data_IF_980438231250
#
_entry.id   IF_980438231250
#
_cell.length_a   1.000
_cell.length_b   1.000
_cell.length_c   1.000
_cell.angle_alpha   90.00
_cell.angle_beta   90.00
_cell.angle_gamma   90.00
#
_symmetry.space_group_name_H-M   'P 1'
#
loop_
_entity.id
_entity.type
_entity.pdbx_description
1 polymer ?
#
# COMPACT_ATOMS: atom_id res chain seq x y z
N UNK A 1 0.96 -11.82 -36.27
CA UNK A 1 -0.13 -10.73 -35.16
C UNK A 1 -0.05 -11.85 -34.03
N UNK A 2 0.63 -11.38 -33.24
CA UNK A 2 0.75 -11.53 -31.65
C UNK A 2 -0.16 -10.79 -30.66
N UNK A 3 -1.47 -11.87 -30.57
CA UNK A 3 -2.38 -10.94 -29.77
C UNK A 3 -1.24 -11.40 -28.19
N UNK A 4 -1.71 -10.28 -27.99
CA UNK A 4 -0.74 -9.50 -26.43
C UNK A 4 -2.05 -10.02 -25.76
N UNK A 5 -2.01 -11.38 -25.39
CA UNK A 5 -3.61 -11.55 -23.92
C UNK A 5 -2.96 -10.52 -23.23
N UNK A 6 -4.04 -9.42 -22.90
CA UNK A 6 -4.05 -8.17 -21.95
C UNK A 6 -4.60 -9.39 -20.82
N UNK A 7 -3.46 -9.26 -19.77
CA UNK A 7 -3.54 -10.01 -18.65
C UNK A 7 -4.34 -8.86 -17.64
N UNK A 8 -5.53 -9.36 -16.97
CA UNK A 8 -6.51 -8.76 -16.22
C UNK A 8 -5.75 -7.53 -15.15
N UNK A 9 -6.75 -6.28 -15.16
CA UNK A 9 -6.29 -5.91 -13.96
C UNK A 9 -5.88 -6.41 -12.65
N UNK A 10 -5.26 -5.99 -11.98
CA UNK A 10 -5.62 -6.85 -10.41
C UNK A 10 -6.01 -5.52 -9.24
N UNK A 11 -6.13 -4.50 -10.18
CA UNK A 11 -7.25 -3.18 -9.51
C UNK A 11 -7.54 -2.24 -10.96
N UNK A 12 -8.87 -2.46 -10.72
CA UNK A 12 -9.84 -1.64 -11.71
C UNK A 12 -10.99 -0.55 -10.73
N UNK A 13 -10.56 0.67 -11.22
CA UNK A 13 -11.16 1.50 -10.38
C UNK A 13 -12.06 2.90 -11.45
N UNK A 14 -13.26 3.05 -11.45
CA UNK A 14 -14.45 4.06 -12.20
C UNK A 14 -14.55 4.35 -11.55
N UNK A 15 -14.95 6.16 -11.75
CA UNK A 15 -15.44 7.38 -11.57
C UNK A 15 -15.90 6.84 -9.80
N UNK A 16 -14.35 6.48 -8.64
CA UNK A 16 -14.92 6.20 -7.57
C UNK A 16 -15.49 7.37 -6.93
N UNK A 17 -16.33 7.24 -5.81
CA UNK A 17 -16.77 8.36 -5.36
C UNK A 17 -16.31 8.08 -3.62
N UNK A 18 -16.34 8.73 -2.39
CA UNK A 18 -16.20 8.25 -1.51
C UNK A 18 -16.48 10.08 -0.47
N UNK A 19 -17.70 9.72 0.08
CA UNK A 19 -18.62 10.54 1.03
C UNK A 19 -18.14 10.08 3.12
N UNK A 20 -17.52 10.94 3.43
CA UNK A 20 -17.37 10.77 4.91
C UNK A 20 -18.89 11.50 5.85
N UNK A 21 -19.49 11.13 6.41
CA UNK A 21 -20.11 11.47 7.51
C UNK A 21 -19.66 11.69 8.73
N UNK A 22 -19.74 13.23 9.25
CA UNK A 22 -18.55 14.11 10.30
C UNK A 22 -19.37 14.55 10.73
N UNK A 23 -19.43 14.96 11.93
CA UNK A 23 -20.00 15.76 13.15
C UNK A 23 -20.36 17.47 12.60
N UNK A 24 -19.86 17.36 10.81
CA UNK A 24 -19.79 18.77 10.92
C UNK A 24 -20.59 18.65 9.57
N UNK A 25 -21.28 17.62 8.72
CA UNK A 25 -21.91 17.23 7.51
C UNK A 25 -20.94 16.07 6.68
N UNK A 26 -21.79 15.91 5.32
CA UNK A 26 -20.96 15.47 4.65
C UNK A 26 -19.71 15.67 4.17
N UNK A 27 -18.82 15.32 3.60
CA UNK A 27 -17.67 15.44 2.95
C UNK A 27 -17.21 14.88 2.25
N UNK A 28 -17.14 14.87 0.85
CA UNK A 28 -16.74 14.21 -0.18
C UNK A 28 -14.93 13.80 -0.47
N UNK A 29 -14.45 13.53 0.59
CA UNK A 29 -13.41 13.09 0.40
C UNK A 29 -12.60 12.36 -1.11
N UNK A 30 -13.12 11.71 -2.00
CA UNK A 30 -12.88 11.43 -3.19
C UNK A 30 -13.95 11.86 -3.69
N UNK A 31 -14.02 12.23 -5.22
CA UNK A 31 -14.84 12.88 -6.03
C UNK A 31 -14.51 12.48 -7.80
N UNK A 32 -14.94 11.28 -8.03
CA UNK A 32 -14.78 10.96 -9.53
C UNK A 32 -13.35 10.29 -9.79
N UNK A 33 -12.79 9.45 -8.96
CA UNK A 33 -11.30 9.06 -9.73
C UNK A 33 -11.04 7.46 -10.11
N UNK A 34 -10.39 7.48 -10.95
CA UNK A 34 -10.51 6.58 -12.05
C UNK A 34 -8.83 5.81 -12.38
N UNK A 35 -8.50 4.59 -12.02
CA UNK A 35 -6.87 4.02 -12.87
C UNK A 35 -7.29 2.33 -12.23
N UNK A 36 -6.02 2.24 -12.92
CA UNK A 36 -6.21 0.71 -13.28
C UNK A 36 -4.50 -0.09 -12.65
N UNK A 37 -4.16 -0.77 -12.17
CA UNK A 37 -2.94 -1.47 -11.59
C UNK A 37 -2.98 -2.97 -12.24
N UNK A 38 -2.02 -2.67 -13.29
CA UNK A 38 -1.99 -4.12 -13.78
C UNK A 38 -0.98 -5.07 -13.26
N UNK A 39 -0.28 -6.76 -13.16
CA UNK A 39 0.61 -7.25 -12.39
C UNK A 39 1.98 -6.60 -12.94
N UNK A 40 3.00 -6.54 -11.59
CA UNK A 40 3.73 -6.14 -11.69
C UNK A 40 3.93 -4.60 -11.99
N UNK A 41 2.95 -3.49 -11.55
CA UNK A 41 3.12 -2.35 -11.86
C UNK A 41 3.06 -1.67 -10.51
N UNK A 42 3.77 -0.73 -10.91
CA UNK A 42 3.72 0.45 -9.48
C UNK A 42 2.76 1.36 -10.28
N UNK A 43 1.47 2.05 -8.88
CA UNK A 43 0.72 2.98 -9.46
C UNK A 43 0.99 4.06 -8.27
N UNK A 44 1.35 5.01 -8.33
CA UNK A 44 1.64 6.21 -7.25
C UNK A 44 0.16 7.36 -6.84
N UNK A 45 -0.25 7.39 -5.87
CA UNK A 45 -1.07 8.63 -5.62
C UNK A 45 -0.36 9.59 -4.42
N UNK A 46 -0.38 10.52 -5.44
CA UNK A 46 0.62 11.68 -4.84
C UNK A 46 0.15 13.02 -4.26
N UNK A 47 0.10 13.80 -3.93
CA UNK A 47 -0.84 15.25 -3.41
C UNK A 47 -0.72 16.11 -1.83
N UNK A 48 -0.84 16.68 -1.47
CA UNK A 48 -0.46 17.26 0.38
C UNK A 48 -1.63 16.37 0.64
N UNK A 49 -1.32 16.70 2.20
CA UNK A 49 -2.33 16.10 3.20
C UNK A 49 -3.40 16.39 2.89
N UNK A 50 -4.23 15.30 2.90
CA UNK A 50 -5.88 15.41 3.50
C UNK A 50 -6.61 15.81 1.48
N UNK A 51 -5.81 15.52 0.34
CA UNK A 51 -6.35 15.40 -0.69
C UNK A 51 -7.05 14.13 -0.98
N UNK A 52 -6.75 13.14 -0.35
CA UNK A 52 -7.86 11.94 -0.69
C UNK A 52 -7.24 10.86 -0.75
N UNK A 53 -5.88 10.50 -0.47
CA UNK A 53 -5.21 9.00 -1.31
C UNK A 53 -4.93 7.99 0.22
N UNK A 54 -4.94 8.16 1.25
CA UNK A 54 -5.25 7.57 2.24
C UNK A 54 -6.80 6.79 2.46
N UNK A 55 -7.83 8.19 2.21
CA UNK A 55 -9.08 7.44 2.07
C UNK A 55 -9.39 6.78 0.92
N UNK A 56 -9.02 6.99 0.04
CA UNK A 56 -9.19 6.31 -1.43
C UNK A 56 -8.34 4.79 -0.71
N UNK A 57 -7.30 4.37 -0.72
CA UNK A 57 -6.55 3.19 -0.20
C UNK A 57 -7.86 2.45 0.59
N UNK A 58 -8.04 3.26 2.08
CA UNK A 58 -8.67 2.32 3.14
C UNK A 58 -10.13 2.25 2.45
N UNK A 59 -10.92 3.17 1.15
CA UNK A 59 -11.85 2.77 0.45
C UNK A 59 -11.78 1.14 0.31
N UNK A 60 -10.91 1.63 -0.76
CA UNK A 60 -10.79 0.30 -1.67
C UNK A 60 -10.66 -1.07 -1.23
N UNK A 61 -9.98 -0.91 0.07
CA UNK A 61 -9.83 -1.76 1.38
C UNK A 61 -11.14 -2.62 2.03
N UNK A 62 -12.44 -1.33 2.00
CA UNK A 62 -13.35 -1.17 2.96
C UNK A 62 -12.74 -1.25 4.63
N UNK A 63 -11.69 -0.64 4.95
CA UNK A 63 -11.52 -0.36 5.88
C UNK A 63 -12.17 1.13 6.77
N UNK A 64 -12.74 1.68 6.29
CA UNK A 64 -13.19 2.89 6.56
C UNK A 64 -14.73 2.49 7.35
N UNK A 65 -14.73 3.01 8.84
CA UNK A 65 -15.16 2.71 9.36
C UNK A 65 -16.89 2.31 9.07
N UNK A 66 -17.28 1.60 9.48
CA UNK A 66 -19.11 1.19 9.08
C UNK A 66 -19.92 2.21 9.49
N UNK A 67 -20.59 2.50 8.46
CA UNK A 67 -21.72 3.68 8.94
C UNK A 67 -20.93 5.46 8.75
N UNK A 68 -20.06 5.65 8.37
CA UNK A 68 -19.40 6.90 8.58
C UNK A 68 -18.38 6.82 6.77
N UNK A 69 -19.01 5.99 6.22
CA UNK A 69 -18.71 5.67 4.69
C UNK A 69 -19.37 5.69 3.92
N UNK A 70 -19.55 6.33 2.80
CA UNK A 70 -20.19 5.67 1.53
C UNK A 70 -19.48 5.64 0.42
N UNK A 71 -19.57 4.26 -0.18
CA UNK A 71 -18.62 4.56 -1.77
C UNK A 71 -19.80 4.52 -2.63
N UNK A 72 -19.19 5.35 -3.89
CA UNK A 72 -20.08 4.62 -5.50
C UNK A 72 -19.33 4.34 -6.56
N UNK A 73 -19.54 4.57 -7.73
CA UNK A 73 -18.91 4.11 -8.71
C UNK A 73 -18.35 2.76 -9.20
N UNK A 74 -17.64 2.34 -9.56
CA UNK A 74 -16.92 1.01 -9.75
C UNK A 74 -15.67 0.67 -8.91
N UNK A 75 -15.62 0.01 -8.18
CA UNK A 75 -14.02 -0.35 -7.82
C UNK A 75 -13.89 -2.18 -8.06
N UNK A 76 -12.85 -2.97 -8.32
CA UNK A 76 -12.80 -4.21 -9.01
C UNK A 76 -11.23 -4.81 -8.44
N UNK A 77 -11.41 -5.32 -7.07
CA UNK A 77 -9.97 -5.73 -5.99
C UNK A 77 -9.61 -6.93 -6.80
N UNK A 78 -8.87 -7.39 -7.44
CA UNK A 78 -8.61 -9.23 -8.19
C UNK A 78 -9.98 -9.85 -8.31
N UNK A 79 -10.36 -8.57 -9.68
CA UNK A 79 -11.47 -9.44 -10.31
C UNK A 79 -13.21 -9.29 -9.26
N UNK A 80 -13.20 -8.92 -8.14
CA UNK A 80 -14.13 -8.54 -6.94
C UNK A 80 -14.97 -7.05 -6.38
N UNK A 81 -16.00 -7.20 -6.96
CA UNK A 81 -16.34 -5.87 -6.88
C UNK A 81 -16.96 -5.55 -5.62
N UNK A 82 -16.10 -4.18 -4.73
CA UNK A 82 -16.22 -4.43 -3.99
C UNK A 82 -17.12 -3.41 -3.49
N UNK A 83 -17.68 -2.75 -4.10
CA UNK A 83 -19.15 -1.73 -4.48
C UNK A 83 -20.32 -2.45 -3.80
N UNK A 84 -20.63 -3.33 -5.12
CA UNK A 84 -21.86 -4.31 -5.33
C UNK A 84 -22.21 -5.08 -4.31
N UNK A 85 -20.42 -6.03 -4.04
CA UNK A 85 -20.42 -6.78 -2.85
C UNK A 85 -19.37 -6.31 -1.52
N UNK A 86 -19.71 -5.44 -0.86
CA UNK A 86 -19.01 -5.14 0.20
C UNK A 86 -18.72 -6.12 0.72
N UNK A 87 -18.68 -7.16 0.84
CA UNK A 87 -18.44 -8.65 1.69
C UNK A 87 -17.43 -9.28 1.16
N UNK A 88 -17.43 -9.21 -0.35
CA UNK A 88 -16.65 -9.53 -1.02
C UNK A 88 -14.59 -9.81 -1.09
N UNK A 89 -14.52 -8.24 -0.04
CA UNK A 89 -13.18 -8.01 0.39
C UNK A 89 -12.47 -8.96 1.19
N UNK A 90 -13.25 -9.21 2.37
CA UNK A 90 -13.35 -10.19 3.37
C UNK A 90 -12.35 -11.40 2.74
N UNK A 91 -12.39 -12.08 1.87
CA UNK A 91 -12.35 -12.92 1.45
C UNK A 91 -10.83 -13.30 0.69
N UNK A 92 -10.50 -11.46 0.11
CA UNK A 92 -9.27 -11.69 -0.41
C UNK A 92 -8.30 -10.45 0.41
N UNK A 93 -8.86 -9.99 1.57
CA UNK A 93 -8.35 -9.17 2.46
C UNK A 93 -7.28 -10.31 3.42
N UNK A 94 -5.64 -9.89 3.11
CA UNK A 94 -4.42 -11.35 4.16
C UNK A 94 -4.28 -12.25 2.96
N UNK A 95 -4.90 -12.30 1.69
CA UNK A 95 -4.56 -13.40 1.11
C UNK A 95 -4.46 -13.12 -0.49
N UNK A 96 -4.81 -12.01 -0.91
CA UNK A 96 -4.67 -11.77 -2.36
C UNK A 96 -4.15 -9.93 -2.11
N UNK A 97 -4.68 -9.35 -1.37
CA UNK A 97 -4.49 -8.05 -1.08
C UNK A 97 -3.82 -7.57 0.22
N UNK A 98 -2.79 -7.51 0.32
CA UNK A 98 -2.38 -6.41 1.46
C UNK A 98 -1.83 -5.19 1.61
N UNK A 99 -1.85 -4.67 2.99
CA UNK A 99 -1.65 -3.20 3.23
C UNK A 99 -0.31 -3.37 4.34
N UNK A 100 0.38 -2.02 3.56
CA UNK A 100 1.44 -1.57 4.59
C UNK A 100 1.13 -0.21 5.10
N UNK A 101 0.45 -0.10 6.53
CA UNK A 101 0.27 1.11 6.52
C UNK A 101 1.09 2.25 7.08
N UNK A 102 0.87 3.37 7.28
CA UNK A 102 1.70 4.56 7.40
C UNK A 102 3.04 4.38 8.77
N UNK A 103 2.02 3.90 9.72
CA UNK A 103 2.52 4.20 11.22
C UNK A 103 2.44 2.55 11.56
N UNK A 104 3.57 2.16 12.02
CA UNK A 104 3.77 0.84 12.53
C UNK A 104 3.51 0.63 13.64
N UNK A 105 3.99 1.67 14.42
CA UNK A 105 3.27 1.70 15.96
C UNK A 105 2.22 1.22 16.84
N UNK A 106 1.29 1.86 15.49
CA UNK A 106 -0.22 1.91 15.57
C UNK A 106 -0.70 0.75 15.43
N UNK A 107 -0.02 0.00 14.13
CA UNK A 107 -0.44 -1.44 13.31
C UNK A 107 -0.09 -2.18 14.07
N UNK A 108 1.06 -2.33 14.84
CA UNK A 108 1.63 -3.56 16.00
C UNK A 108 0.87 -3.91 16.78
N UNK A 109 0.71 -4.80 17.16
CA UNK A 109 0.16 -5.19 18.86
C UNK A 109 1.31 -5.09 19.80
N UNK A 110 1.55 -4.02 20.81
CA UNK A 110 2.35 -3.73 21.60
C UNK A 110 2.86 -4.76 22.59
N UNK A 111 1.77 -5.40 23.07
CA UNK A 111 1.50 -6.94 23.69
C UNK A 111 1.92 -8.06 23.27
N UNK A 112 1.94 -8.49 21.63
CA UNK A 112 2.37 -9.62 21.42
C UNK A 112 3.82 -9.36 20.92
N UNK A 113 4.58 -10.36 20.63
CA UNK A 113 6.01 -10.81 19.67
C UNK A 113 5.57 -10.64 18.34
N UNK A 114 7.03 -10.07 18.27
CA UNK A 114 6.92 -10.24 16.63
C UNK A 114 6.58 -11.43 15.88
N UNK A 115 7.51 -12.40 16.20
CA UNK A 115 6.91 -13.83 15.77
C UNK A 115 5.26 -14.64 16.06
N UNK A 116 4.69 -13.62 17.50
CA UNK A 116 3.17 -13.95 17.45
C UNK A 116 2.60 -13.58 16.18
N UNK A 117 2.66 -12.33 15.96
CA UNK A 117 1.93 -11.29 14.91
C UNK A 117 2.54 -11.90 13.43
N UNK A 118 3.55 -12.08 12.80
CA UNK A 118 4.09 -12.60 12.11
C UNK A 118 3.57 -14.24 12.08
N UNK A 119 3.76 -14.96 12.97
CA UNK A 119 3.24 -16.29 12.49
C UNK A 119 1.37 -16.35 12.63
N UNK A 120 0.26 -15.18 13.23
CA UNK A 120 -0.56 -15.43 12.94
C UNK A 120 -0.60 -14.84 11.37
N UNK A 121 -0.24 -14.02 10.88
CA UNK A 121 -0.62 -14.04 9.41
C UNK A 121 -0.01 -15.13 8.08
N UNK A 122 0.89 -15.80 8.93
CA UNK A 122 1.56 -16.68 7.99
C UNK A 122 0.39 -17.80 7.72
N UNK A 123 0.04 -17.92 8.85
CA UNK A 123 -1.32 -19.13 9.24
C UNK A 123 -2.77 -18.48 8.50
N UNK A 124 -3.04 -17.37 8.76
CA UNK A 124 -3.76 -17.06 8.09
C UNK A 124 -3.65 -17.51 6.29
N UNK A 125 -2.97 -17.15 5.87
CA UNK A 125 -2.76 -17.63 4.61
C UNK A 125 -2.62 -19.16 4.04
N UNK A 126 -1.92 -20.14 5.21
CA UNK A 126 -1.47 -21.17 5.22
C UNK A 126 -2.23 -21.67 6.61
N UNK A 127 -3.31 -22.56 6.50
CA UNK A 127 -3.73 -22.85 7.82
C UNK A 127 -3.34 -24.03 8.48
N UNK A 128 -2.96 -24.82 7.00
CA UNK A 128 -2.07 -26.09 7.67
C UNK A 128 -0.88 -26.02 8.42
N UNK A 129 -0.06 -24.84 8.63
CA UNK A 129 1.36 -24.58 9.31
C UNK A 129 1.31 -24.97 10.61
N UNK A 130 1.65 -25.90 11.06
CA UNK A 130 2.09 -26.02 12.60
C UNK A 130 2.76 -24.87 12.91
N UNK A 131 2.49 -24.66 14.52
CA UNK A 131 3.27 -23.39 15.02
C UNK A 131 5.28 -23.52 14.70
N UNK A 132 5.79 -24.85 14.84
CA UNK A 132 7.06 -25.21 14.30
C UNK A 132 7.57 -24.65 13.09
N UNK A 133 6.66 -24.90 11.84
CA UNK A 133 6.60 -24.45 10.44
C UNK A 133 6.54 -22.82 10.00
N UNK A 134 5.75 -22.41 11.11
CA UNK A 134 5.17 -20.89 10.84
C UNK A 134 6.29 -20.27 11.55
N UNK A 135 6.60 -20.70 12.50
CA UNK A 135 8.46 -20.03 13.55
C UNK A 135 9.66 -19.87 12.45
N UNK A 136 9.66 -20.87 11.79
CA UNK A 136 10.74 -21.34 10.36
C UNK A 136 10.09 -20.48 9.26
N UNK A 137 9.34 -20.14 8.53
CA UNK A 137 8.79 -19.41 7.13
C UNK A 137 8.97 -18.04 8.10
N UNK A 138 8.63 -17.78 8.90
CA UNK A 138 8.63 -16.41 9.79
C UNK A 138 9.95 -15.47 9.51
N UNK A 139 10.99 -16.84 10.44
CA UNK A 139 12.30 -16.21 10.64
C UNK A 139 12.83 -16.09 9.08
N UNK A 140 12.87 -16.84 8.15
CA UNK A 140 13.36 -16.57 6.95
C UNK A 140 12.89 -15.05 6.23
N UNK A 141 11.25 -14.87 6.23
CA UNK A 141 10.80 -13.39 6.46
C UNK A 141 11.40 -12.41 6.59
N UNK A 142 11.44 -12.42 7.98
CA UNK A 142 12.23 -11.33 8.55
C UNK A 142 13.73 -10.98 7.77
N UNK A 143 14.74 -12.62 7.70
CA UNK A 143 15.80 -11.96 6.91
C UNK A 143 15.53 -11.79 5.68
N UNK A 144 14.25 -11.73 4.52
CA UNK A 144 14.14 -11.37 3.70
C UNK A 144 13.83 -9.93 3.58
N UNK A 145 13.55 -9.17 4.56
CA UNK A 145 13.06 -7.95 4.85
C UNK A 145 14.50 -7.39 5.46
N UNK A 146 16.03 -8.07 5.82
CA UNK A 146 16.87 -7.56 6.11
C UNK A 146 16.69 -7.43 7.71
N UNK A 147 16.22 -8.31 8.43
CA UNK A 147 15.99 -8.10 10.00
C UNK A 147 17.14 -8.64 10.57
N UNK A 148 18.09 -7.89 11.66
CA UNK A 148 19.72 -8.57 11.73
C UNK A 148 19.05 -9.14 13.24
N UNK A 149 19.70 -10.75 12.92
CA UNK A 149 18.88 -11.81 13.99
C UNK A 149 17.85 -12.39 14.46
N UNK A 150 17.39 -12.63 12.68
CA UNK A 150 15.30 -12.88 12.68
C UNK A 150 15.33 -13.79 13.77
N UNK A 151 16.14 -14.95 14.27
CA UNK A 151 15.80 -16.11 15.27
C UNK A 151 15.26 -15.47 16.53
N UNK A 152 16.38 -14.38 17.07
CA UNK A 152 16.24 -13.71 18.20
C UNK A 152 15.11 -12.52 18.36
N UNK A 153 15.16 -11.77 16.85
CA UNK A 153 14.32 -11.36 17.50
C UNK A 153 12.99 -11.05 16.68
N UNK A 154 12.64 -12.87 16.77
CA UNK A 154 11.23 -13.70 16.42
C UNK A 154 10.54 -13.65 17.78
N UNK A 155 11.46 -13.47 19.12
CA UNK A 155 10.67 -13.43 20.10
C UNK A 155 10.53 -12.14 21.18
N UNK A 156 11.51 -11.51 20.04
CA UNK A 156 10.76 -9.44 20.32
C UNK A 156 9.17 -8.97 20.55
N UNK A 157 9.80 -8.27 21.18
CA UNK A 157 8.32 -7.24 21.21
C UNK A 157 8.64 -5.94 20.19
N UNK A 158 7.37 -5.65 20.07
CA UNK A 158 7.60 -3.89 19.03
C UNK A 158 8.43 -2.93 19.65
N UNK A 159 8.49 -2.61 20.86
CA UNK A 159 9.37 -1.44 21.54
C UNK A 159 11.01 -1.58 21.38
N UNK A 160 10.98 -2.90 21.47
CA UNK A 160 12.54 -3.58 21.21
C UNK A 160 12.81 -3.29 19.74
N UNK A 161 12.50 -2.40 18.77
CA UNK A 161 12.83 -2.39 17.47
C UNK A 161 13.37 -0.55 17.26
N UNK A 162 13.96 -0.46 16.07
CA UNK A 162 13.59 0.70 15.65
C UNK A 162 12.32 1.24 14.90
N UNK A 163 12.37 2.14 14.50
CA UNK A 163 11.27 3.02 13.50
C UNK A 163 11.20 1.81 11.93
N UNK A 164 12.73 1.87 11.86
CA UNK A 164 12.84 1.27 10.13
C UNK A 164 12.85 -0.46 10.27
N UNK A 165 13.06 -0.18 11.54
CA UNK A 165 13.13 -2.17 11.66
C UNK A 165 11.16 -2.58 11.93
N UNK A 166 10.67 -1.29 12.74
CA UNK A 166 9.37 -2.26 12.46
C UNK A 166 8.41 -1.68 11.40
N UNK A 167 8.62 -1.07 10.54
CA UNK A 167 8.71 -0.99 9.26
C UNK A 167 8.93 -2.06 8.28
N UNK A 168 9.55 -2.86 8.68
CA UNK A 168 10.37 -3.89 7.65
C UNK A 168 9.38 -5.19 8.23
N UNK A 169 9.46 -5.76 9.21
CA UNK A 169 8.38 -6.45 10.14
C UNK A 169 6.75 -6.44 9.62
N UNK A 170 6.35 -5.03 9.09
CA UNK A 170 5.13 -4.64 8.97
C UNK A 170 5.29 -5.03 7.10
N UNK A 171 6.22 -4.85 6.49
CA UNK A 171 6.41 -5.92 5.23
C UNK A 171 6.73 -7.26 5.01
N UNK A 172 7.37 -7.39 5.94
CA UNK A 172 7.17 -9.30 6.23
C UNK A 172 5.57 -10.03 6.28
N UNK A 173 4.70 -8.98 7.62
CA UNK A 173 3.49 -9.30 7.94
C UNK A 173 2.29 -9.34 6.36
N UNK A 174 2.92 -8.22 5.61
CA UNK A 174 2.16 -7.59 4.58
C UNK A 174 2.12 -9.31 3.14
N UNK A 175 3.86 -9.32 3.28
CA UNK A 175 4.14 -9.96 2.73
C UNK A 175 3.45 -11.82 3.26
N UNK A 176 3.68 -12.05 4.40
CA UNK A 176 3.14 -13.41 4.43
C UNK A 176 2.21 -13.78 3.90
N UNK A 177 1.40 -13.20 3.31
CA UNK A 177 -0.09 -13.58 2.73
C UNK A 177 -0.04 -13.81 1.02
N UNK A 178 1.18 -13.82 1.02
CA UNK A 178 1.32 -13.43 -0.98
C UNK A 178 0.90 -12.82 -1.64
N UNK A 179 0.94 -11.38 -1.39
CA UNK A 179 -0.48 -10.70 -2.19
C UNK A 179 -0.03 -10.88 -3.29
N UNK A 180 -1.07 -11.00 -4.40
CA UNK A 180 -0.96 -9.92 -5.65
C UNK A 180 -0.94 -8.47 -5.72
N UNK A 181 -1.70 -7.55 -5.13
CA UNK A 181 -1.83 -6.83 -4.72
C UNK A 181 -1.29 -6.57 -3.70
N UNK A 182 -0.72 -5.26 -3.42
CA UNK A 182 -0.13 -4.38 -1.82
C UNK A 182 -0.42 -3.07 -2.09
N UNK A 183 -1.19 -2.53 -0.98
CA UNK A 183 -1.27 -1.21 -1.07
C UNK A 183 -0.22 -0.42 0.36
N UNK A 184 0.30 0.50 0.12
CA UNK A 184 1.57 1.03 0.91
C UNK A 184 1.47 2.03 1.27
N UNK A 185 0.83 2.75 1.96
CA UNK A 185 0.33 3.67 2.51
C UNK A 185 1.54 4.55 3.29
N UNK A 186 2.35 5.98 3.19
CA UNK A 186 2.90 6.12 3.20
C UNK A 186 4.23 5.35 4.06
N UNK A 187 4.87 4.28 3.06
CA UNK A 187 5.65 3.50 3.42
C UNK A 187 7.32 3.75 4.33
N UNK A 188 7.31 5.00 4.14
CA UNK A 188 8.58 5.48 4.45
C UNK A 188 8.40 6.51 5.33
N UNK A 189 7.02 7.64 5.36
CA UNK A 189 7.27 8.86 6.01
C UNK A 189 7.65 8.70 7.02
N UNK A 190 8.30 8.05 7.95
CA UNK A 190 8.47 8.44 9.58
C UNK A 190 10.08 7.62 9.37
N UNK A 191 10.64 7.99 8.67
CA UNK A 191 12.29 7.33 8.15
C UNK A 191 12.91 7.76 8.14
N UNK A 192 14.24 7.86 8.23
CA UNK A 192 15.62 8.65 7.50
C UNK A 192 15.76 8.06 6.33
N UNK A 193 16.67 9.06 5.53
CA UNK A 193 17.08 8.55 4.02
C UNK A 193 17.91 7.25 4.18
N UNK A 194 18.38 7.00 4.65
CA UNK A 194 19.10 5.86 4.57
C UNK A 194 18.52 4.62 4.60
N UNK A 195 17.81 4.36 5.30
CA UNK A 195 16.50 3.24 6.33
C UNK A 195 15.48 3.73 5.12
N UNK A 196 14.79 5.15 4.54
CA UNK A 196 14.04 4.84 2.95
C UNK A 196 14.56 4.27 2.17
N UNK A 197 15.51 4.39 1.53
CA UNK A 197 16.16 3.85 0.44
C UNK A 197 16.29 2.43 0.32
N UNK A 198 16.48 1.75 1.63
CA UNK A 198 16.58 0.36 1.93
C UNK A 198 15.30 -0.22 2.27
N UNK A 199 14.03 0.24 2.12
CA UNK A 199 12.46 -0.04 2.23
C UNK A 199 12.18 0.01 1.15
N UNK A 200 12.45 1.15 0.06
CA UNK A 200 12.04 0.61 -1.38
C UNK A 200 12.48 0.21 -1.71
N UNK A 201 14.32 0.41 -1.57
CA UNK A 201 15.02 -1.53 -2.57
C UNK A 201 14.40 -2.92 -2.55
N UNK A 202 13.57 -2.59 -0.98
CA UNK A 202 12.87 -3.79 -0.48
C UNK A 202 11.75 -4.06 -1.56
N UNK A 203 10.82 -3.16 -1.56
CA UNK A 203 9.55 -3.10 -2.61
C UNK A 203 9.73 -3.13 -3.79
N UNK A 204 11.04 -2.87 -4.70
CA UNK A 204 11.28 -2.83 -5.77
C UNK A 204 11.44 -4.32 -6.18
N UNK A 205 12.82 -5.25 -5.57
CA UNK A 205 13.30 -6.14 -5.65
C UNK A 205 11.68 -7.33 -4.98
N UNK A 206 10.91 -7.09 -4.39
CA UNK A 206 10.09 -7.85 -4.05
C UNK A 206 9.02 -7.92 -5.56
N UNK A 207 8.50 -6.55 -5.94
CA UNK A 207 7.87 -6.60 -7.76
C UNK A 207 8.66 -7.13 -8.07
N UNK A 208 9.83 -6.78 -8.88
CA UNK A 208 10.45 -7.76 -9.70
C UNK A 208 10.27 -9.27 -9.83
N UNK A 209 10.60 -9.92 -8.27
CA UNK A 209 11.00 -11.24 -7.78
C UNK A 209 9.36 -12.12 -8.23
N UNK A 210 8.14 -11.66 -7.99
CA UNK A 210 7.25 -11.89 -7.50
C UNK A 210 6.05 -11.27 -8.25
N UNK A 211 6.18 -10.48 -9.30
CA UNK A 211 5.04 -9.85 -10.13
C UNK A 211 4.04 -9.17 -9.55
N UNK A 212 4.57 -8.63 -8.07
CA UNK A 212 3.16 -8.30 -7.57
C UNK A 212 2.87 -6.83 -8.27
N UNK A 213 1.19 -6.32 -8.12
CA UNK A 213 1.32 -4.58 -8.14
C UNK A 213 1.50 -4.39 -6.88
N UNK A 214 1.50 -2.84 -7.46
CA UNK A 214 1.51 -1.99 -5.97
C UNK A 214 0.92 -0.70 -5.88
N UNK A 215 -0.16 -0.31 -4.79
CA UNK A 215 -0.51 0.72 -5.03
C UNK A 215 0.69 1.32 -3.98
N UNK A 216 1.25 2.55 -4.18
CA UNK A 216 1.69 3.45 -3.39
C UNK A 216 1.41 4.48 -3.05
N UNK A 217 1.29 5.28 -2.13
CA UNK A 217 0.56 6.30 -1.53
C UNK A 217 1.77 6.81 -0.76
N UNK A 218 2.26 8.06 -1.20
CA UNK A 218 3.12 9.57 -0.98
C UNK A 218 3.01 10.37 -1.09
N UNK A 219 3.63 11.66 -0.54
CA UNK A 219 3.80 13.00 -0.54
C UNK A 219 5.23 13.11 -1.05
N UNK A 220 6.16 12.52 -1.24
CA UNK A 220 7.46 12.18 -1.59
C UNK A 220 7.51 12.42 -3.03
N UNK A 221 7.65 13.17 -4.23
CA UNK A 221 7.87 12.99 -5.38
C UNK A 221 9.06 12.35 -5.71
N UNK A 222 10.49 12.29 -4.96
CA UNK A 222 11.78 11.87 -5.27
C UNK A 222 11.25 10.55 -4.85
N UNK A 223 10.08 9.69 -3.85
CA UNK A 223 10.10 8.55 -3.96
C UNK A 223 9.16 8.12 -4.80
N UNK A 224 8.04 8.98 -5.06
CA UNK A 224 7.65 8.45 -6.30
C UNK A 224 7.98 8.29 -7.66
N UNK A 225 9.21 9.17 -7.50
CA UNK A 225 10.31 9.02 -9.13
C UNK A 225 10.75 7.85 -9.26
N UNK A 226 11.12 7.27 -8.32
CA UNK A 226 12.26 5.93 -7.81
C UNK A 226 11.38 4.85 -8.02
N UNK A 227 10.24 4.69 -8.15
CA UNK A 227 9.28 3.26 -7.85
C UNK A 227 8.06 3.36 -8.56
N UNK A 228 7.92 3.75 -9.27
CA UNK A 228 6.54 4.33 -9.56
C UNK A 228 6.73 4.13 -11.38
N UNK A 229 5.76 3.33 -12.09
CA UNK A 229 5.14 3.36 -13.70
C UNK A 229 4.67 4.27 -13.70
N UNK A 230 3.65 4.55 -13.05
CA UNK A 230 2.61 5.55 -13.68
C UNK A 230 2.35 6.75 -12.12
N UNK A 231 1.97 7.85 -12.48
CA UNK A 231 1.39 8.52 -11.29
C UNK A 231 0.31 9.18 -11.21
N UNK A 232 -0.78 9.37 -10.06
CA UNK A 232 -1.63 10.46 -10.29
C UNK A 232 -1.69 11.46 -9.01
N UNK A 233 -1.29 12.48 -10.09
CA UNK A 233 -1.62 13.93 -8.94
C UNK A 233 -3.11 14.01 -7.84
N UNK A 234 -3.35 13.98 -6.94
CA UNK A 234 -4.42 13.84 -5.78
C UNK A 234 -4.44 15.53 -5.51
N UNK A 235 -5.51 16.14 -5.93
CA UNK A 235 -5.81 17.52 -4.97
C UNK A 235 -7.86 17.53 -4.94
N UNK A 236 -7.61 17.84 -3.74
CA UNK A 236 -8.96 17.81 -2.85
C UNK A 236 -10.14 17.05 -3.70
N UNK A 237 -9.91 15.82 -3.34
CA UNK A 237 -10.69 14.85 -3.44
C UNK A 237 -10.31 14.07 -5.57
N UNK A 238 -9.74 14.73 -6.20
CA UNK A 238 -9.87 14.48 -7.52
C UNK A 238 -8.59 14.40 -8.32
N UNK A 239 -8.51 13.63 -9.21
CA UNK A 239 -6.89 13.40 -9.93
C UNK A 239 -6.82 14.64 -10.53
N UNK A 240 -5.84 15.93 -10.55
CA UNK A 240 -5.56 16.97 -11.14
C UNK A 240 -4.87 16.61 -12.32
N UNK A 241 -3.67 15.97 -12.32
CA UNK A 241 -2.60 15.30 -13.48
C UNK A 241 -2.55 13.80 -13.42
N UNK A 242 -2.05 12.76 -14.55
CA UNK A 242 -2.43 11.39 -14.51
C UNK A 242 -1.51 11.18 -16.11
N UNK A 243 -0.13 10.09 -15.77
CA UNK A 243 0.71 9.52 -16.48
C UNK A 243 1.93 8.63 -15.91
N UNK A 244 2.68 8.38 -17.36
CA UNK A 244 3.69 7.91 -16.50
C UNK A 244 4.70 8.61 -15.72
N UNK A 245 5.56 7.99 -15.01
CA UNK A 245 6.26 8.99 -14.15
C UNK A 245 7.05 10.32 -14.68
N UNK A 246 7.70 9.47 -16.20
CA UNK A 246 8.72 11.08 -16.55
C UNK A 246 7.72 12.08 -16.81
N UNK A 247 6.52 11.68 -17.43
CA UNK A 247 5.57 12.89 -18.14
C UNK A 247 5.40 13.44 -17.07
N UNK A 248 5.17 13.02 -15.89
CA UNK A 248 4.66 13.65 -14.35
C UNK A 248 5.83 14.20 -14.10
N UNK A 249 6.96 13.75 -13.66
CA UNK A 249 8.40 14.42 -13.01
C UNK A 249 8.93 15.63 -13.95
N UNK A 250 9.13 15.17 -15.05
CA UNK A 250 9.91 16.00 -16.18
C UNK A 250 9.37 17.18 -17.12
N UNK A 251 8.02 16.42 -17.57
CA UNK A 251 7.06 17.61 -18.04
C UNK A 251 5.62 18.00 -17.39
N UNK A 252 5.46 18.45 -15.98
CA UNK A 252 4.53 18.94 -15.33
C UNK A 252 3.34 19.40 -16.24
N UNK A 253 2.35 19.47 -16.21
CA UNK A 253 1.15 19.79 -17.47
C UNK A 253 0.72 20.91 -16.62
N UNK A 254 0.15 20.53 -15.03
CA UNK A 254 -0.48 21.30 -14.31
C UNK A 254 0.15 22.56 -13.12
N UNK A 255 -0.18 23.24 -12.97
CA UNK A 255 0.25 24.38 -12.21
C UNK A 255 0.47 23.51 -10.79
N UNK A 256 -0.51 23.04 -10.47
CA UNK A 256 -0.12 22.72 -9.20
C UNK A 256 0.73 21.32 -9.00
N UNK A 257 0.99 20.35 -9.60
CA UNK A 257 2.14 19.31 -9.64
C UNK A 257 3.33 20.08 -9.80
N UNK A 258 3.92 21.10 -10.35
CA UNK A 258 4.80 21.89 -10.83
C UNK A 258 5.18 22.89 -9.29
N UNK A 259 4.02 22.86 -8.57
CA UNK A 259 4.48 23.13 -7.17
C UNK A 259 5.06 22.25 -6.41
N UNK A 260 4.24 21.26 -6.31
CA UNK A 260 4.64 20.33 -5.72
C UNK A 260 6.14 19.95 -6.08
N UNK A 261 6.24 19.70 -7.32
CA UNK A 261 7.84 19.96 -7.65
C UNK A 261 9.09 20.25 -7.39
N UNK A 262 8.19 21.93 -6.82
CA UNK A 262 9.58 22.71 -6.57
C UNK A 262 9.41 22.93 -5.12
N UNK A 263 8.64 22.42 -4.47
CA UNK A 263 8.67 22.54 -3.07
C UNK A 263 9.77 20.96 -2.63
N UNK A 264 9.93 20.04 -3.70
CA UNK A 264 11.14 19.09 -3.09
C UNK A 264 12.79 19.35 -3.29
N UNK A 265 13.35 19.67 -1.96
CA UNK A 265 14.64 19.44 -1.91
C UNK A 265 15.15 19.18 -3.28
N UNK A 266 16.07 20.58 -3.96
CA UNK A 266 17.04 19.57 -4.74
C UNK A 266 18.07 18.62 -4.49
N UNK A 267 18.29 17.64 -4.18
CA UNK A 267 19.71 17.00 -3.63
C UNK A 267 20.98 17.38 -4.29
#
# INVERSE_FOLDING_TARGET
MSETSETAPLLEVEDLQIELITDRGVVRAVDGVGFTIAPGETVTLIGESGSGKSTTAMGLLRLLPDGLAVLSGTARVLGCDIIADPKAIRRIRGRGVSLIPQDPMTALSPVHTIGHQLGEALRLRHPELSKAEARTRGIELLGRVRIPHPETRWGAYPHQFSGGMLQRVLIAIALAAEPKLLVADEPTSALDVTVQAGVLDLLMELQERTGIGILMITHDLGVARLVSDRIHVMRDGRFVESGPVERIVDHPAEPYTRGLLAAVPTL
#
